data_IF_640896575948
#
_entry.id   IF_640896575948
#
_cell.length_a   1.000
_cell.length_b   1.000
_cell.length_c   1.000
_cell.angle_alpha   90.00
_cell.angle_beta   90.00
_cell.angle_gamma   90.00
#
_symmetry.space_group_name_H-M   'P 1'
#
loop_
_entity.id
_entity.type
_entity.pdbx_description
1 polymer ?
#
# COMPACT_ATOMS: atom_id res chain seq x y z
N UNK A 1 4.90 16.22 -6.37
CA UNK A 1 6.59 16.24 -5.92
C UNK A 1 6.97 15.03 -7.19
N UNK A 2 7.60 15.54 -7.81
CA UNK A 2 7.97 14.50 -9.43
C UNK A 2 9.04 12.74 -9.10
N UNK A 3 9.08 13.02 -7.80
CA UNK A 3 10.23 12.15 -7.53
C UNK A 3 9.71 10.83 -5.83
N UNK A 4 8.14 11.18 -5.86
CA UNK A 4 7.93 10.51 -4.52
C UNK A 4 8.01 8.73 -4.92
N UNK A 5 7.55 7.85 -5.68
CA UNK A 5 7.52 6.63 -6.06
C UNK A 5 8.80 6.18 -7.41
N UNK A 6 9.61 4.96 -7.05
CA UNK A 6 10.40 5.00 -8.09
C UNK A 6 9.64 3.58 -8.79
N UNK A 7 9.48 4.19 -10.23
CA UNK A 7 8.66 2.89 -11.17
C UNK A 7 7.34 3.49 -11.46
N UNK A 8 7.01 4.90 -11.23
CA UNK A 8 5.46 5.63 -11.66
C UNK A 8 6.24 6.92 -12.84
N UNK A 9 6.06 6.45 -13.92
CA UNK A 9 6.15 7.39 -15.06
C UNK A 9 5.02 8.38 -15.21
N UNK A 10 5.06 9.66 -14.37
CA UNK A 10 3.72 10.51 -14.25
C UNK A 10 3.54 10.82 -15.49
N UNK A 11 2.59 10.13 -16.49
CA UNK A 11 2.15 10.97 -17.91
C UNK A 11 0.87 11.57 -16.73
N UNK A 12 0.74 12.85 -16.55
CA UNK A 12 -0.01 14.00 -16.76
C UNK A 12 -1.91 13.51 -16.60
N UNK A 13 -2.00 13.08 -15.23
CA UNK A 13 -3.36 13.52 -14.25
C UNK A 13 -4.29 12.25 -14.97
N UNK A 14 -4.15 11.03 -15.25
CA UNK A 14 -5.18 10.26 -15.47
C UNK A 14 -4.74 8.56 -15.40
N UNK A 15 -3.09 8.58 -16.06
CA UNK A 15 -2.24 7.07 -15.46
C UNK A 15 -2.13 6.34 -13.90
N UNK A 16 -1.78 7.77 -13.24
CA UNK A 16 -1.37 7.43 -11.80
C UNK A 16 -2.07 6.23 -10.57
N UNK A 17 -3.27 6.85 -10.83
CA UNK A 17 -3.94 5.85 -9.76
C UNK A 17 -4.20 4.62 -10.18
N UNK A 18 -4.24 3.67 -11.00
CA UNK A 18 -3.98 2.43 -11.07
C UNK A 18 -2.80 1.43 -10.55
N UNK A 19 -1.60 2.79 -10.78
CA UNK A 19 -0.18 1.85 -10.28
C UNK A 19 -0.02 2.49 -8.67
N UNK A 20 -1.48 3.67 -8.34
CA UNK A 20 -1.29 3.73 -6.79
C UNK A 20 -2.14 2.48 -6.34
N UNK A 21 -2.72 2.66 -6.41
CA UNK A 21 -4.10 1.23 -6.03
C UNK A 21 -2.94 0.22 -5.53
N UNK A 22 -2.66 -0.24 -6.92
CA UNK A 22 -1.96 -1.60 -6.70
C UNK A 22 -0.75 -1.37 -5.99
N UNK A 23 -0.04 -0.19 -5.66
CA UNK A 23 1.14 -0.37 -4.49
C UNK A 23 0.05 -0.35 -3.09
N UNK A 24 -0.58 0.41 -2.77
CA UNK A 24 -1.92 -0.13 -1.17
C UNK A 24 -2.07 -1.53 -1.55
N UNK A 25 -2.20 -1.73 -2.29
CA UNK A 25 -3.45 -3.46 -2.38
C UNK A 25 -1.80 -4.37 -2.17
N UNK A 26 -1.25 -4.08 -2.81
CA UNK A 26 0.36 -5.20 -2.36
C UNK A 26 1.31 -4.66 -1.10
N UNK A 27 1.08 -3.59 -0.37
CA UNK A 27 1.73 -3.33 0.52
C UNK A 27 0.38 -3.58 1.81
N UNK A 28 -0.85 -3.15 1.78
CA UNK A 28 -2.05 -4.22 2.64
C UNK A 28 -1.67 -4.87 2.72
N UNK A 29 -2.05 -6.17 2.04
CA UNK A 29 -2.53 -7.75 1.99
C UNK A 29 -0.56 -8.04 1.73
N UNK A 30 0.30 -7.35 2.56
CA UNK A 30 2.11 -7.47 3.00
C UNK A 30 2.51 -8.45 1.51
N UNK A 31 1.90 -8.25 0.65
CA UNK A 31 2.98 -9.25 -0.92
C UNK A 31 4.12 -8.55 -1.00
N UNK A 32 4.64 -6.91 -1.22
CA UNK A 32 5.58 -6.63 -1.26
C UNK A 32 6.30 -6.93 -2.64
N UNK A 33 6.04 -6.62 -3.94
CA UNK A 33 7.04 -7.47 -5.20
C UNK A 33 8.05 -6.38 -5.57
N UNK A 34 8.02 -5.25 -5.26
CA UNK A 34 9.12 -4.53 -4.85
C UNK A 34 9.33 -4.19 -6.53
N UNK A 35 8.45 -3.90 -7.47
CA UNK A 35 8.19 -3.28 -8.56
C UNK A 35 8.03 -1.80 -8.42
N UNK A 36 7.02 -1.36 -7.79
CA UNK A 36 6.93 -0.21 -7.07
C UNK A 36 7.45 -0.05 -5.85
N UNK A 37 8.90 0.96 -5.49
CA UNK A 37 8.89 1.58 -4.06
C UNK A 37 8.52 2.95 -3.32
N UNK A 38 8.43 3.24 -2.97
CA UNK A 38 8.73 4.47 -1.74
C UNK A 38 9.72 5.38 -1.86
N UNK A 39 10.40 6.18 -2.88
CA UNK A 39 11.57 7.09 -2.81
C UNK A 39 11.60 7.89 -1.75
N UNK A 40 10.66 8.44 -1.18
CA UNK A 40 10.49 9.62 -0.27
C UNK A 40 10.28 9.12 0.49
N UNK A 41 10.75 10.14 2.26
CA UNK A 41 10.99 9.83 3.57
C UNK A 41 8.90 9.36 3.84
N UNK A 42 8.51 10.16 3.33
CA UNK A 42 7.29 10.42 3.60
C UNK A 42 5.90 9.46 3.18
N UNK A 43 6.28 8.85 1.96
CA UNK A 43 5.73 7.61 1.01
C UNK A 43 6.28 6.59 1.74
N UNK A 44 7.19 6.43 2.59
CA UNK A 44 7.94 5.27 3.02
C UNK A 44 6.65 5.27 4.49
N UNK A 45 6.97 6.55 5.18
CA UNK A 45 5.71 6.29 6.52
C UNK A 45 4.42 5.81 6.25
N UNK A 46 4.11 6.26 4.86
CA UNK A 46 2.60 5.94 4.95
C UNK A 46 2.73 4.66 4.40
N UNK A 47 3.50 4.06 3.67
CA UNK A 47 3.56 2.21 3.19
C UNK A 47 3.81 1.57 4.75
N UNK A 48 4.61 1.64 5.56
CA UNK A 48 4.67 1.25 7.57
C UNK A 48 3.06 1.78 8.02
N UNK A 49 2.55 3.40 7.78
CA UNK A 49 0.63 3.35 7.77
C UNK A 49 0.02 1.65 8.00
N UNK A 50 0.20 1.93 5.96
CA UNK A 50 -0.33 1.05 5.64
C UNK A 50 -0.77 -0.44 6.29
N UNK A 51 0.38 -0.65 5.96
CA UNK A 51 0.58 -2.00 6.35
C UNK A 51 0.31 -2.54 7.97
N UNK A 52 0.55 -1.62 8.98
CA UNK A 52 -0.41 -1.39 10.16
C UNK A 52 -1.76 -1.79 10.44
N UNK A 53 -2.01 -0.82 9.27
CA UNK A 53 -3.48 -0.88 9.29
C UNK A 53 -4.20 -2.16 8.78
N UNK A 54 -3.79 -3.05 7.55
CA UNK A 54 -3.80 -3.99 7.17
C UNK A 54 -3.89 -5.03 7.62
N UNK A 55 -2.55 -5.11 9.13
CA UNK A 55 -2.41 -6.23 9.92
C UNK A 55 -3.61 -6.19 10.44
N UNK A 56 -4.01 -4.89 11.09
CA UNK A 56 -4.77 -4.94 12.47
C UNK A 56 -6.27 -5.17 11.70
N UNK A 57 -6.51 -4.76 10.57
CA UNK A 57 -7.35 -5.27 9.70
C UNK A 57 -7.78 -6.76 9.69
N UNK A 58 -7.00 -7.54 9.25
CA UNK A 58 -6.78 -8.99 9.25
C UNK A 58 -6.95 -9.49 10.38
N UNK A 59 -6.56 -9.25 11.15
CA UNK A 59 -6.62 -9.71 12.45
C UNK A 59 -8.03 -9.57 13.29
N UNK A 60 -8.98 -8.41 13.03
CA UNK A 60 -9.77 -8.11 13.56
C UNK A 60 -10.41 -8.81 12.90
N UNK A 61 -10.93 -8.96 11.42
CA UNK A 61 -11.44 -10.01 10.73
C UNK A 61 -11.50 -11.47 11.19
N UNK A 62 -10.50 -12.01 11.52
CA UNK A 62 -10.14 -13.32 11.86
C UNK A 62 -10.33 -13.69 12.91
N UNK A 63 -10.62 -12.54 14.21
CA UNK A 63 -11.21 -12.32 15.08
C UNK A 63 -12.59 -12.47 15.50
N UNK A 64 -13.42 -11.74 14.75
CA UNK A 64 -14.58 -11.44 14.25
C UNK A 64 -15.11 -13.02 13.96
N UNK A 65 -14.03 -13.33 13.01
CA UNK A 65 -14.73 -14.71 12.62
C UNK A 65 -14.88 -16.06 13.62
N UNK A 66 -13.97 -16.10 14.20
CA UNK A 66 -13.29 -16.91 15.26
C UNK A 66 -14.39 -16.68 16.38
N UNK A 67 -14.90 -15.81 16.70
CA UNK A 67 -15.80 -15.36 18.01
C UNK A 67 -17.18 -15.40 17.53
N UNK A 68 -17.70 -15.99 16.16
CA UNK A 68 -18.76 -16.33 15.53
C UNK A 68 -19.35 -17.68 15.35
N UNK A 69 -18.51 -18.76 15.03
CA UNK A 69 -17.77 -20.22 14.68
C UNK A 69 -18.08 -20.39 16.78
#
# INVERSE_FOLDING_TARGET
APQALHGVEIVDGVSDFPHLLYFSYVTLTTLGYGDVTPAIPLTRTLAYLEAITGTFYLAIVVASLLICI
#
